data_IF_629844801730
#
_entry.id   IF_629844801730
#
_cell.length_a   1.000
_cell.length_b   1.000
_cell.length_c   1.000
_cell.angle_alpha   90.00
_cell.angle_beta   90.00
_cell.angle_gamma   90.00
#
_symmetry.space_group_name_H-M   'P 1'
#
loop_
_entity.id
_entity.type
_entity.pdbx_description
1 polymer ?
#
# COMPACT_ATOMS: atom_id res chain seq x y z
N UNK A 1 -13.83 4.38 -2.82
CA UNK A 1 -12.62 3.63 -2.84
C UNK A 1 -12.06 3.63 -1.21
N UNK A 2 -11.99 2.41 -0.63
CA UNK A 2 -11.24 2.92 0.92
C UNK A 2 -9.61 1.76 0.65
N UNK A 3 -8.72 3.00 1.29
CA UNK A 3 -7.13 2.97 1.30
C UNK A 3 -6.72 2.90 2.63
N UNK A 4 -6.04 1.41 2.80
CA UNK A 4 -5.22 1.72 3.88
C UNK A 4 -4.09 2.16 3.97
N UNK A 5 -3.76 3.13 4.75
CA UNK A 5 -2.29 3.86 4.54
C UNK A 5 -1.67 3.34 5.85
N UNK A 6 -0.17 2.61 5.67
CA UNK A 6 0.42 2.23 6.57
C UNK A 6 1.95 3.41 6.16
N UNK A 7 1.86 4.52 6.96
CA UNK A 7 3.11 5.15 6.86
C UNK A 7 3.25 6.05 8.06
N UNK A 8 4.58 6.36 8.55
CA UNK A 8 4.49 6.72 10.18
C UNK A 8 5.24 8.04 10.52
N UNK A 9 5.62 8.38 9.14
CA UNK A 9 5.99 10.38 9.45
C UNK A 9 4.74 10.74 8.18
N UNK A 10 4.60 11.65 9.21
CA UNK A 10 3.58 12.81 9.12
C UNK A 10 3.47 13.30 7.82
N UNK A 11 4.54 13.64 7.06
CA UNK A 11 5.34 14.08 5.93
C UNK A 11 4.74 13.44 4.67
N UNK A 12 5.23 12.10 4.74
CA UNK A 12 5.16 11.48 3.67
C UNK A 12 3.71 11.12 3.44
N UNK A 13 3.00 11.10 4.86
CA UNK A 13 1.55 10.46 4.50
C UNK A 13 0.57 11.51 4.02
N UNK A 14 0.94 13.05 4.20
CA UNK A 14 0.39 13.98 3.80
C UNK A 14 0.34 14.23 2.05
N UNK A 15 1.79 13.73 1.88
CA UNK A 15 2.00 13.99 0.28
C UNK A 15 1.46 12.86 -0.26
N UNK A 16 1.59 11.45 0.38
CA UNK A 16 1.12 10.44 -0.18
C UNK A 16 -0.84 10.69 -0.65
N UNK A 17 -1.09 11.32 0.41
CA UNK A 17 -3.05 11.35 0.18
C UNK A 17 -2.62 12.93 -0.77
N UNK A 18 -1.68 13.86 -0.96
CA UNK A 18 -2.10 14.80 -1.73
C UNK A 18 -1.96 14.28 -3.41
N UNK A 19 -0.67 13.44 -3.42
CA UNK A 19 -0.65 12.99 -5.05
C UNK A 19 -1.65 11.84 -5.30
N UNK A 20 -2.53 10.98 -4.56
CA UNK A 20 -3.52 10.43 -4.04
C UNK A 20 -4.99 11.25 -5.17
N UNK A 21 -4.82 12.78 -4.08
CA UNK A 21 -6.25 13.82 -4.63
C UNK A 21 -5.88 13.94 -6.12
N UNK A 22 -4.92 14.86 -6.56
CA UNK A 22 -4.14 15.42 -7.57
C UNK A 22 -4.67 14.45 -8.64
N UNK A 23 -4.14 13.17 -8.69
CA UNK A 23 -4.86 11.68 -9.47
C UNK A 23 -6.25 12.07 -10.00
N UNK A 24 -7.21 12.75 -9.65
CA UNK A 24 -8.74 12.47 -9.20
C UNK A 24 -9.23 11.23 -8.81
N UNK A 25 -8.22 10.94 -7.65
CA UNK A 25 -8.60 9.71 -6.82
C UNK A 25 -9.70 9.92 -5.90
N UNK A 26 -10.85 9.40 -6.05
CA UNK A 26 -11.95 9.68 -4.92
C UNK A 26 -11.73 8.79 -4.27
N UNK A 27 -11.33 9.15 -2.91
CA UNK A 27 -10.63 8.02 -2.16
C UNK A 27 -11.09 8.19 -0.60
N UNK A 28 -11.46 7.32 0.35
CA UNK A 28 -11.67 7.94 1.97
C UNK A 28 -10.25 6.77 2.29
N UNK A 29 -9.39 7.55 3.13
CA UNK A 29 -7.99 6.91 3.49
C UNK A 29 -8.13 6.83 5.10
N UNK A 30 -8.15 5.47 5.41
CA UNK A 30 -7.45 5.12 7.10
C UNK A 30 -5.86 5.17 6.96
N UNK A 31 -5.48 5.85 8.22
CA UNK A 31 -4.01 5.83 8.27
C UNK A 31 -3.87 5.26 9.41
N UNK A 32 -2.84 4.00 9.12
CA UNK A 32 -1.78 3.26 10.72
C UNK A 32 -0.58 3.64 10.97
N UNK A 33 -0.15 3.93 11.74
CA UNK A 33 1.48 4.31 11.90
C UNK A 33 2.22 3.14 12.51
N UNK A 34 1.49 2.16 12.90
CA UNK A 34 2.52 1.27 13.67
C UNK A 34 1.64 -0.03 13.31
N UNK A 35 2.48 -0.99 13.80
CA UNK A 35 1.89 -2.56 13.46
C UNK A 35 0.93 -2.47 14.27
N UNK A 36 0.52 -2.75 15.59
CA UNK A 36 -0.65 -2.82 16.10
C UNK A 36 -1.80 -1.68 15.31
N UNK A 37 -1.82 -0.70 15.13
CA UNK A 37 -2.52 0.30 14.55
C UNK A 37 -3.23 -0.88 13.34
N UNK A 38 -2.09 -1.24 12.46
CA UNK A 38 -2.33 -1.52 10.84
C UNK A 38 -3.33 -2.96 11.18
N UNK A 39 -2.96 -3.83 12.13
CA UNK A 39 -3.74 -5.09 12.49
C UNK A 39 -5.00 -5.05 12.72
N UNK A 40 -4.93 -4.14 13.61
CA UNK A 40 -6.18 -3.69 14.27
C UNK A 40 -7.00 -3.22 12.97
N UNK A 41 -7.15 -2.19 11.83
CA UNK A 41 -7.41 -1.95 10.97
C UNK A 41 -7.71 -2.66 10.04
N UNK A 42 -6.54 -4.22 9.42
CA UNK A 42 -7.36 -4.88 9.07
C UNK A 42 -8.35 -5.94 9.53
N UNK A 43 -8.62 -5.86 10.75
CA UNK A 43 -9.33 -6.86 11.85
C UNK A 43 -10.85 -6.18 11.01
N UNK A 44 -10.62 -4.64 11.50
CA UNK A 44 -12.06 -4.18 11.38
C UNK A 44 -12.72 -3.59 10.41
N UNK A 45 -11.95 -3.87 9.31
CA UNK A 45 -12.67 -3.21 7.83
C UNK A 45 -11.91 -3.97 6.39
N UNK A 46 -12.42 -4.08 5.42
CA UNK A 46 -11.90 -4.36 4.11
C UNK A 46 -12.14 -2.68 3.53
N UNK A 47 -10.69 -3.23 2.56
CA UNK A 47 -10.33 -2.25 2.30
C UNK A 47 -9.64 -2.57 0.42
N UNK A 48 -10.14 -1.65 0.02
CA UNK A 48 -9.98 -1.62 -1.73
C UNK A 48 -8.12 -1.57 -1.98
N UNK A 49 -7.55 -1.17 -1.33
CA UNK A 49 -6.40 -0.81 -1.38
C UNK A 49 -5.72 -0.80 -0.28
N UNK A 50 -4.17 -1.19 -0.22
CA UNK A 50 -3.31 -1.17 1.05
C UNK A 50 -2.28 -0.42 0.45
N UNK A 51 -1.64 0.80 0.88
CA UNK A 51 -0.35 1.45 0.91
C UNK A 51 0.91 1.07 1.95
N UNK A 52 1.61 1.06 1.36
CA UNK A 52 2.45 0.50 3.00
C UNK A 52 3.82 1.61 2.64
N UNK A 53 4.46 2.21 3.56
CA UNK A 53 6.02 2.56 3.63
C UNK A 53 6.45 1.06 3.72
N UNK A 54 7.80 0.49 3.06
CA UNK A 54 8.71 -0.04 3.00
C UNK A 54 9.39 -0.64 4.17
N UNK A 55 10.02 0.29 4.76
CA UNK A 55 10.69 0.82 5.97
C UNK A 55 9.80 1.25 6.80
N UNK A 56 9.45 0.62 7.90
CA UNK A 56 8.94 1.22 9.36
C UNK A 56 9.93 1.32 10.09
N UNK A 57 10.10 1.73 11.48
CA UNK A 57 10.69 1.86 12.40
C UNK A 57 10.22 0.11 13.10
N UNK A 58 9.80 -0.57 13.82
CA UNK A 58 9.96 -1.59 14.46
C UNK A 58 8.96 -2.60 13.73
N UNK A 59 8.52 -2.56 12.13
CA UNK A 59 7.93 -3.08 11.66
C UNK A 59 8.06 -3.38 10.32
N UNK A 60 8.40 -4.77 9.67
CA UNK A 60 9.18 -4.75 8.50
C UNK A 60 7.29 -4.72 7.39
N UNK A 61 7.66 -3.97 6.51
CA UNK A 61 7.20 -3.85 5.31
C UNK A 61 6.52 -5.71 4.49
N UNK A 62 7.40 -6.43 4.49
CA UNK A 62 7.22 -7.37 4.27
C UNK A 62 6.72 -7.96 5.39
N UNK A 63 6.45 -7.94 6.72
CA UNK A 63 5.79 -8.64 7.47
C UNK A 63 3.76 -8.18 7.74
N UNK A 64 4.08 -6.59 7.17
CA UNK A 64 3.01 -6.07 6.65
C UNK A 64 2.27 -6.67 5.79
N UNK A 65 2.44 -6.89 4.58
CA UNK A 65 2.43 -7.91 3.39
C UNK A 65 1.55 -8.69 3.84
N UNK A 66 2.57 -9.90 4.51
CA UNK A 66 1.96 -11.15 4.82
C UNK A 66 0.96 -10.87 5.58
N UNK A 67 0.65 -10.24 6.40
CA UNK A 67 -0.24 -10.04 7.44
C UNK A 67 -1.46 -9.62 6.79
N UNK A 68 -1.49 -8.67 5.67
CA UNK A 68 -2.75 -7.95 4.66
C UNK A 68 -3.24 -9.16 4.01
N UNK A 69 -1.96 -10.42 3.64
CA UNK A 69 -2.46 -11.90 2.56
C UNK A 69 -3.38 -12.53 3.37
N UNK A 70 -3.22 -12.64 4.62
CA UNK A 70 -4.02 -13.65 5.64
C UNK A 70 -4.94 -13.17 6.16
N UNK A 71 -4.86 -11.98 6.08
CA UNK A 71 -6.32 -11.42 6.68
C UNK A 71 -7.56 -11.03 5.52
N UNK A 72 -6.72 -10.29 4.28
CA UNK A 72 -7.55 -9.63 3.14
C UNK A 72 -6.92 -10.09 2.13
N UNK A 73 -6.98 -11.60 1.55
CA UNK A 73 -6.55 -11.47 0.22
C UNK A 73 -6.55 -11.16 -0.98
N UNK A 74 -7.78 -10.97 -1.10
CA UNK A 74 -8.14 -10.26 -2.38
C UNK A 74 -7.13 -8.77 -2.44
N UNK A 75 -7.34 -7.99 -1.44
CA UNK A 75 -6.84 -6.54 -1.62
C UNK A 75 -5.40 -6.49 -2.20
N UNK A 76 -5.18 -5.73 -3.31
CA UNK A 76 -3.81 -5.29 -3.30
C UNK A 76 -3.10 -4.53 -2.77
N UNK A 77 -1.47 -4.53 -2.84
CA UNK A 77 -0.95 -4.24 -1.73
C UNK A 77 0.18 -3.39 -2.57
N UNK A 78 0.48 -2.32 -2.47
CA UNK A 78 1.51 -1.19 -3.13
C UNK A 78 2.50 -0.77 -1.74
N UNK A 79 3.63 -1.51 -2.14
CA UNK A 79 4.79 -0.64 -1.88
C UNK A 79 5.33 1.33 -1.94
N UNK A 80 5.74 1.84 -1.14
CA UNK A 80 5.85 2.84 -1.16
C UNK A 80 7.33 3.22 -0.52
N UNK A 81 8.38 3.62 -1.07
CA UNK A 81 10.02 3.91 -0.42
C UNK A 81 11.02 4.78 -0.82
N UNK A 82 11.76 5.12 -0.02
CA UNK A 82 12.80 6.41 -0.22
C UNK A 82 13.70 5.56 -0.92
N UNK A 83 14.01 4.71 -0.63
CA UNK A 83 15.44 4.09 -1.09
C UNK A 83 14.92 2.69 -1.91
N UNK A 84 15.73 2.48 -2.74
CA UNK A 84 16.18 1.79 -4.13
C UNK A 84 16.68 0.63 -4.18
N UNK A 85 16.12 -0.84 -3.60
CA UNK A 85 16.59 -1.66 -3.40
C UNK A 85 16.50 -2.21 -4.48
N UNK A 86 16.55 -2.53 -5.44
CA UNK A 86 16.61 -3.85 -6.71
C UNK A 86 16.18 -4.98 -6.37
N UNK A 87 16.89 -5.61 -5.04
CA UNK A 87 15.91 -6.39 -4.50
C UNK A 87 15.59 -6.55 -3.93
N UNK A 88 15.21 -5.47 -3.23
CA UNK A 88 13.76 -5.45 -2.08
C UNK A 88 12.38 -5.12 -2.97
N UNK A 89 12.46 -4.57 -3.99
CA UNK A 89 11.53 -4.45 -5.18
C UNK A 89 10.93 -6.09 -5.65
N UNK A 90 12.43 -6.59 -6.42
CA UNK A 90 11.91 -8.01 -6.86
C UNK A 90 11.35 -8.74 -5.42
N UNK A 91 11.63 -9.17 -4.49
CA UNK A 91 11.60 -9.42 -3.66
C UNK A 91 10.27 -9.40 -2.55
N UNK A 92 9.57 -7.71 -3.15
CA UNK A 92 8.04 -7.53 -2.59
C UNK A 92 7.24 -8.08 -3.57
N UNK A 93 7.26 -8.04 -4.94
CA UNK A 93 6.40 -8.47 -5.64
C UNK A 93 6.43 -9.86 -6.14
N UNK A 94 7.75 -10.50 -5.51
CA UNK A 94 7.47 -12.19 -5.37
C UNK A 94 7.16 -12.51 -4.50
N UNK A 95 6.78 -11.88 -3.27
CA UNK A 95 6.01 -12.05 -2.01
C UNK A 95 4.58 -11.77 -2.24
N UNK A 96 4.06 -11.55 -3.54
CA UNK A 96 3.01 -10.80 -3.10
C UNK A 96 2.54 -9.59 -3.29
N UNK A 97 3.06 -8.50 -3.39
CA UNK A 97 2.30 -7.02 -3.39
C UNK A 97 2.20 -6.67 -5.23
N UNK A 98 1.34 -5.73 -5.56
CA UNK A 98 1.13 -5.72 -6.78
C UNK A 98 1.84 -4.42 -7.40
N UNK A 99 2.59 -3.46 -6.52
CA UNK A 99 3.73 -2.79 -7.28
C UNK A 99 4.25 -2.22 -6.01
N UNK A 100 5.52 -1.49 -6.31
CA UNK A 100 7.00 -0.91 -5.70
C UNK A 100 7.05 0.74 -6.25
N UNK A 101 6.50 1.69 -5.69
CA UNK A 101 6.94 3.05 -5.82
C UNK A 101 7.61 4.15 -5.36
N UNK A 102 8.69 4.21 -5.55
CA UNK A 102 9.66 5.50 -5.29
C UNK A 102 9.08 6.57 -4.46
N UNK A 103 8.83 6.87 -3.12
CA UNK A 103 8.43 8.57 -2.96
C UNK A 103 9.20 9.59 -3.89
N UNK A 104 10.05 9.59 -4.69
CA UNK A 104 10.44 10.38 -4.78
C UNK A 104 10.35 10.39 -6.66
N UNK A 105 9.43 9.47 -6.88
CA UNK A 105 8.88 9.24 -8.03
C UNK A 105 7.03 8.75 -8.08
N UNK A 106 6.65 9.61 -7.36
CA UNK A 106 5.04 9.63 -6.73
C UNK A 106 4.42 9.85 -7.84
N UNK A 107 4.75 10.74 -9.15
CA UNK A 107 4.12 10.57 -10.43
C UNK A 107 3.39 9.52 -10.69
N UNK A 108 4.21 8.42 -10.38
CA UNK A 108 3.95 7.31 -10.83
C UNK A 108 2.82 6.22 -10.33
N UNK A 109 2.45 6.64 -9.22
CA UNK A 109 1.44 6.20 -8.03
C UNK A 109 0.18 5.83 -8.82
N UNK A 110 -0.23 7.24 -9.30
CA UNK A 110 -1.61 7.08 -9.71
C UNK A 110 -1.98 5.98 -10.88
N UNK A 111 -1.10 5.46 -11.46
CA UNK A 111 -1.10 4.55 -12.60
C UNK A 111 -0.69 3.15 -11.76
N UNK A 112 -0.43 2.82 -11.41
CA UNK A 112 0.18 1.96 -9.79
C UNK A 112 -1.36 1.38 -9.16
N UNK A 113 -1.56 2.48 -8.49
CA UNK A 113 -3.18 1.97 -7.88
C UNK A 113 -4.27 1.73 -9.18
N UNK A 114 -4.47 2.54 -9.97
CA UNK A 114 -5.36 1.80 -10.98
C UNK A 114 -5.17 0.77 -11.58
N UNK A 115 -3.90 0.15 -11.61
CA UNK A 115 -3.36 -0.84 -12.24
C UNK A 115 -3.77 -1.74 -11.23
N UNK A 116 -3.40 -1.89 -10.16
CA UNK A 116 -3.10 -2.54 -8.79
C UNK A 116 -5.19 -3.12 -8.82
N UNK A 117 -6.01 -2.31 -8.94
CA UNK A 117 -7.21 -2.32 -8.74
C UNK A 117 -7.60 -2.99 -9.93
N UNK A 118 -7.59 -2.68 -11.12
CA UNK A 118 -8.00 -3.32 -11.98
C UNK A 118 -7.56 -4.94 -12.48
N UNK A 119 -6.44 -5.36 -11.86
CA UNK A 119 -5.45 -6.47 -11.87
C UNK A 119 -6.68 -7.24 -10.42
N UNK A 120 -6.60 -6.72 -9.48
CA UNK A 120 -7.64 -7.23 -8.58
C UNK A 120 -9.11 -7.71 -9.46
N UNK A 121 -9.56 -6.53 -9.65
CA UNK A 121 -11.08 -7.01 -9.87
C UNK A 121 -10.60 -8.27 -11.05
N UNK A 122 -10.04 -8.19 -11.97
CA UNK A 122 -10.39 -9.39 -12.69
C UNK A 122 -9.93 -10.53 -12.45
N UNK A 123 -9.07 -10.94 -11.41
CA UNK A 123 -8.78 -11.84 -10.25
C UNK A 123 -9.98 -12.36 -9.78
N UNK A 124 -11.30 -11.51 -9.11
CA UNK A 124 -12.34 -11.53 -8.38
C UNK A 124 -13.15 -12.00 -9.26
N UNK A 125 -13.08 -12.01 -10.28
CA UNK A 125 -14.50 -12.47 -11.46
C UNK A 125 -14.10 -13.93 -12.67
N UNK A 126 -12.95 -14.48 -11.85
CA UNK A 126 -12.48 -15.25 -12.55
C UNK A 126 -13.03 -16.69 -11.91
#
# INVERSE_FOLDING_TARGET
MHILLLEDNLCDRQLLEKTLMNEGLVCQITHAKSKEEFQAALEQAKYDLIISDFTLPAYSGIAALTASRELQPDTPFIFVSETIGEEQAVESLKSGAADYVLKERLNGLGQAVRRALREAKERKER
#
